data_IF_186603955291
#
_entry.id   IF_186603955291
#
_cell.length_a   1.000
_cell.length_b   1.000
_cell.length_c   1.000
_cell.angle_alpha   90.00
_cell.angle_beta   90.00
_cell.angle_gamma   90.00
#
_symmetry.space_group_name_H-M   'P 1'
#
loop_
_entity.id
_entity.type
_entity.pdbx_description
1 polymer ?
#
# COMPACT_ATOMS: atom_id res chain seq x y z
N UNK A 1 2.75 -12.09 6.41
CA UNK A 1 2.58 -13.00 4.94
C UNK A 1 1.07 -12.16 4.68
N UNK A 2 0.19 -12.26 4.96
CA UNK A 2 -0.62 -11.42 4.76
C UNK A 2 -0.93 -10.15 3.97
N UNK A 3 -0.10 -9.30 4.02
CA UNK A 3 0.00 -8.18 3.81
C UNK A 3 0.01 -7.86 2.34
N UNK A 4 1.22 -8.39 1.71
CA UNK A 4 1.41 -8.78 0.90
C UNK A 4 0.51 -9.50 -0.57
N UNK A 5 -0.79 -9.87 -0.11
CA UNK A 5 -1.36 -10.46 -0.65
C UNK A 5 -2.47 -9.71 -0.68
N UNK A 6 -2.94 -8.66 -0.31
CA UNK A 6 -3.75 -7.52 -0.27
C UNK A 6 -3.19 -6.66 -1.30
N UNK A 7 -2.19 -6.08 -0.99
CA UNK A 7 -1.09 -5.26 -2.29
C UNK A 7 -1.36 -5.75 -3.54
N UNK A 8 -0.92 -6.98 -3.67
CA UNK A 8 -1.46 -7.83 -5.08
C UNK A 8 -2.29 -8.01 -5.32
N UNK A 9 -3.46 -7.89 -4.66
CA UNK A 9 -4.79 -8.15 -5.04
C UNK A 9 -5.27 -6.56 -5.51
N UNK A 10 -5.12 -5.85 -5.11
CA UNK A 10 -5.25 -4.26 -5.59
C UNK A 10 -4.16 -4.00 -6.45
N UNK A 11 -3.71 -4.85 -7.36
CA UNK A 11 -2.75 -4.40 -8.41
C UNK A 11 -3.05 -4.99 -9.57
N UNK A 12 -3.64 -6.31 -9.30
CA UNK A 12 -4.55 -7.28 -10.39
C UNK A 12 -6.16 -6.84 -10.38
N UNK A 13 -6.61 -6.02 -9.39
CA UNK A 13 -8.39 -5.35 -9.29
C UNK A 13 -8.52 -4.81 -10.88
N UNK A 14 -7.75 -4.09 -11.54
CA UNK A 14 -7.82 -3.36 -12.76
C UNK A 14 -7.87 -4.73 -13.74
N UNK A 15 -7.03 -5.58 -13.83
CA UNK A 15 -7.14 -6.88 -14.84
C UNK A 15 -8.45 -7.56 -14.63
N UNK A 16 -8.48 -7.98 -13.53
CA UNK A 16 -9.32 -9.12 -12.58
C UNK A 16 -11.41 -8.26 -13.68
N UNK A 17 -11.48 -6.98 -13.24
CA UNK A 17 -12.39 -6.18 -13.67
C UNK A 17 -12.13 -6.15 -15.06
N UNK A 18 -11.57 -6.13 -15.52
CA UNK A 18 -11.64 -5.87 -17.08
C UNK A 18 -11.66 -7.26 -18.06
N UNK A 19 -11.01 -8.30 -17.41
CA UNK A 19 -11.32 -9.49 -17.70
C UNK A 19 -12.39 -10.07 -17.76
N UNK A 20 -13.34 -9.53 -16.45
CA UNK A 20 -14.97 -9.52 -15.98
C UNK A 20 -15.37 -8.80 -17.25
N UNK A 21 -15.08 -7.76 -17.68
CA UNK A 21 -15.91 -7.15 -18.93
C UNK A 21 -15.57 -7.98 -20.18
N UNK A 22 -14.38 -8.02 -20.50
CA UNK A 22 -14.55 -8.74 -21.79
C UNK A 22 -15.44 -10.30 -21.82
N UNK A 23 -15.28 -10.84 -20.67
CA UNK A 23 -16.25 -12.37 -20.71
C UNK A 23 -17.54 -11.83 -20.91
N UNK A 24 -17.99 -10.49 -20.51
CA UNK A 24 -19.86 -10.25 -20.42
C UNK A 24 -19.61 -9.79 -21.47
N UNK A 25 -19.17 -9.08 -22.45
CA UNK A 25 -19.04 -8.90 -23.94
C UNK A 25 -19.21 -10.07 -25.01
N UNK A 26 -18.89 -10.81 -24.37
CA UNK A 26 -18.70 -11.79 -25.30
C UNK A 26 -17.67 -12.19 -26.28
N UNK A 27 -16.40 -11.39 -25.80
CA UNK A 27 -15.37 -11.20 -26.52
C UNK A 27 -14.59 -12.28 -26.34
N UNK A 28 -13.89 -12.54 -27.09
CA UNK A 28 -12.69 -13.42 -26.64
C UNK A 28 -12.01 -13.08 -25.65
N UNK A 29 -12.00 -13.42 -24.35
CA UNK A 29 -11.27 -12.62 -23.17
C UNK A 29 -9.73 -13.25 -23.45
N UNK A 30 -9.39 -14.49 -24.07
CA UNK A 30 -8.40 -15.10 -24.36
C UNK A 30 -7.49 -14.99 -25.38
N UNK A 31 -7.94 -14.01 -26.68
CA UNK A 31 -7.63 -13.27 -27.74
C UNK A 31 -6.63 -12.04 -27.12
N UNK A 32 -5.13 -12.61 -27.44
CA UNK A 32 -4.33 -11.12 -27.16
C UNK A 32 -4.50 -9.70 -27.98
N UNK A 33 -5.63 -9.57 -28.95
CA UNK A 33 -6.25 -8.85 -29.69
C UNK A 33 -6.78 -7.78 -28.90
N UNK A 34 -8.06 -8.13 -27.70
CA UNK A 34 -8.61 -7.69 -27.34
C UNK A 34 -8.09 -6.93 -26.11
N UNK A 35 -6.73 -7.51 -25.53
CA UNK A 35 -5.65 -6.71 -24.49
C UNK A 35 -4.93 -5.54 -25.10
N UNK A 36 -4.52 -5.39 -26.66
CA UNK A 36 -3.82 -4.70 -27.04
C UNK A 36 -3.40 -3.09 -26.69
N UNK A 37 -4.44 -2.50 -26.68
CA UNK A 37 -4.98 -1.52 -26.55
C UNK A 37 -5.21 -0.77 -24.86
N UNK A 38 -5.45 -1.92 -24.34
CA UNK A 38 -6.72 -1.67 -22.98
C UNK A 38 -5.15 -1.79 -21.72
N UNK A 39 -3.93 -2.74 -22.27
CA UNK A 39 -3.42 -3.83 -21.18
C UNK A 39 -2.52 -2.47 -20.93
N UNK A 40 -1.88 -1.34 -21.44
CA UNK A 40 -0.93 -0.50 -20.92
C UNK A 40 -1.76 0.56 -20.09
N UNK A 41 -2.88 0.94 -20.05
CA UNK A 41 -3.86 1.51 -19.32
C UNK A 41 -4.50 1.10 -17.99
N UNK A 42 -4.19 -0.48 -17.81
CA UNK A 42 -4.67 -1.56 -17.18
C UNK A 42 -2.98 -1.69 -16.24
N UNK A 43 -2.15 -2.18 -16.77
CA UNK A 43 -1.02 -1.63 -16.04
C UNK A 43 -0.53 -0.22 -15.24
N UNK A 44 -1.26 0.94 -15.91
CA UNK A 44 -0.77 1.98 -14.82
C UNK A 44 -1.85 2.25 -13.95
N UNK A 45 -3.37 1.93 -14.41
CA UNK A 45 -4.35 1.75 -13.32
C UNK A 45 -3.78 0.96 -12.25
N UNK A 46 -3.26 -0.19 -12.15
CA UNK A 46 -2.67 -1.27 -11.22
C UNK A 46 -1.93 -0.54 -10.45
N UNK A 47 -0.63 -0.01 -11.16
CA UNK A 47 0.31 0.76 -10.48
C UNK A 47 -0.39 1.82 -9.34
N UNK A 48 -1.33 2.41 -9.98
CA UNK A 48 -1.73 3.59 -9.70
C UNK A 48 -2.90 3.38 -8.09
N UNK A 49 -3.73 2.08 -8.36
CA UNK A 49 -3.94 1.61 -7.12
C UNK A 49 -3.14 0.99 -6.05
N UNK A 50 -1.96 0.63 -6.32
CA UNK A 50 -0.56 0.31 -5.69
C UNK A 50 -0.46 1.30 -4.57
N UNK A 51 0.33 2.04 -5.62
CA UNK A 51 0.65 3.42 -4.83
C UNK A 51 -0.05 4.17 -4.23
N UNK A 52 -1.67 4.39 -4.08
CA UNK A 52 -2.48 4.49 -3.59
C UNK A 52 -2.98 4.23 -1.97
N UNK A 53 -2.65 2.78 -2.49
CA UNK A 53 -3.23 1.98 -0.92
C UNK A 53 -1.58 1.99 0.08
N UNK A 54 -0.88 2.05 -0.71
CA UNK A 54 0.54 2.65 0.26
C UNK A 54 0.82 3.77 1.20
N UNK A 55 0.07 4.75 0.42
CA UNK A 55 -0.26 6.58 0.51
C UNK A 55 -0.92 6.33 1.62
N UNK A 56 -2.20 5.63 1.06
CA UNK A 56 -3.51 5.38 1.94
C UNK A 56 -2.87 5.04 3.61
N UNK A 57 -1.76 4.09 3.82
CA UNK A 57 -1.19 3.94 4.80
C UNK A 57 -0.49 4.57 5.33
N UNK A 58 0.58 5.22 5.18
CA UNK A 58 1.10 6.23 5.36
C UNK A 58 0.31 7.83 6.00
N UNK A 59 -0.82 7.61 5.77
CA UNK A 59 -1.72 8.70 5.69
C UNK A 59 -2.45 8.67 7.17
N UNK A 60 -2.63 7.32 7.02
CA UNK A 60 -3.99 6.56 7.79
C UNK A 60 -3.24 5.80 9.07
N UNK A 61 -2.14 5.37 8.82
CA UNK A 61 -0.95 4.92 10.20
C UNK A 61 -1.23 6.17 11.21
N UNK A 62 -1.90 6.18 11.99
CA UNK A 62 -1.78 7.05 13.45
C UNK A 62 -0.28 6.82 13.61
N UNK A 63 1.02 7.78 13.83
CA UNK A 63 2.33 7.01 14.23
C UNK A 63 2.24 7.09 15.54
N UNK A 64 1.99 6.14 16.33
CA UNK A 64 1.76 5.66 17.71
C UNK A 64 3.17 5.10 18.08
N UNK A 65 3.87 5.10 16.61
CA UNK A 65 5.59 4.81 17.33
C UNK A 65 5.86 6.41 17.87
N UNK A 66 6.00 6.38 19.24
CA UNK A 66 6.45 7.81 19.86
C UNK A 66 7.79 7.99 19.49
N UNK A 67 8.27 9.02 19.96
CA UNK A 67 9.29 9.42 19.63
C UNK A 67 10.46 8.66 20.06
N UNK A 68 11.36 8.13 19.29
CA UNK A 68 12.74 7.71 20.55
C UNK A 68 13.52 8.18 20.61
N UNK A 69 13.87 8.27 21.82
CA UNK A 69 14.70 9.00 22.99
C UNK A 69 15.91 8.30 22.74
N UNK A 70 17.34 8.18 21.94
CA UNK A 70 18.67 7.44 22.40
C UNK A 70 18.64 7.09 23.70
N UNK A 71 19.44 6.44 24.28
CA UNK A 71 20.20 6.07 25.36
C UNK A 71 21.24 7.60 25.25
N UNK A 72 21.10 8.15 26.46
CA UNK A 72 22.19 9.41 26.82
C UNK A 72 22.80 9.28 28.29
N UNK A 73 23.40 10.20 28.51
CA UNK A 73 24.34 10.18 29.90
C UNK A 73 23.60 11.48 30.73
N UNK A 74 23.07 11.58 31.67
CA UNK A 74 22.43 12.64 32.30
C UNK A 74 23.15 12.40 33.18
N UNK A 75 24.04 13.57 33.99
CA UNK A 75 24.86 13.68 35.37
C UNK A 75 25.69 12.61 35.56
N UNK A 76 26.21 11.71 34.33
CA UNK A 76 27.08 10.60 34.88
C UNK A 76 26.02 10.08 34.69
N UNK A 77 24.81 9.14 34.90
CA UNK A 77 24.12 7.60 34.75
C UNK A 77 23.22 8.11 33.52
N UNK A 78 24.08 6.73 32.71
CA UNK A 78 23.08 6.42 31.84
C UNK A 78 21.68 6.08 32.05
N UNK A 79 21.38 6.80 31.07
CA UNK A 79 19.64 7.12 31.06
C UNK A 79 19.09 5.80 29.51
N UNK A 80 18.27 4.90 30.07
CA UNK A 80 18.28 3.78 28.43
C UNK A 80 17.23 4.54 27.33
N UNK A 81 17.00 3.87 26.47
CA UNK A 81 16.79 4.80 25.31
C UNK A 81 15.20 3.76 25.98
N UNK A 82 14.22 4.94 25.00
CA UNK A 82 12.77 4.83 24.92
C UNK A 82 12.00 5.30 24.25
N UNK A 83 11.28 4.64 24.01
CA UNK A 83 9.80 5.60 23.36
C UNK A 83 9.07 6.47 24.02
N UNK A 84 9.05 7.63 23.81
CA UNK A 84 8.45 8.53 24.43
C UNK A 84 6.98 8.99 23.17
N UNK A 85 5.63 8.61 23.91
CA UNK A 85 4.43 9.03 23.38
C UNK A 85 4.28 10.90 22.89
N UNK A 86 3.74 10.74 21.98
CA UNK A 86 3.81 12.10 21.38
C UNK A 86 3.42 13.04 22.51
N UNK A 87 4.13 14.21 22.99
CA UNK A 87 3.56 14.90 24.05
C UNK A 87 2.16 15.32 23.59
N UNK A 88 1.26 15.63 23.48
CA UNK A 88 -0.38 15.97 23.42
C UNK A 88 -1.40 15.29 23.46
N UNK A 89 -1.56 15.09 24.83
CA UNK A 89 -3.28 15.56 25.43
C UNK A 89 -3.11 14.61 27.00
N UNK A 90 -3.72 16.04 28.08
CA UNK A 90 -4.17 15.84 29.33
C UNK A 90 -4.98 14.24 29.37
#
# INVERSE_FOLDING_TARGET
MIRYLEELSLFFLPFALFFVFLVATRREAFAPEHWRGARGWLAIAGVGLAIAGLLAETLWLDRQTGIYRPAHLENGRLVPGRFEAPAGKP
#
